data_IF_406592845811
#
_entry.id   IF_406592845811
#
_cell.length_a   1.000
_cell.length_b   1.000
_cell.length_c   1.000
_cell.angle_alpha   90.00
_cell.angle_beta   90.00
_cell.angle_gamma   90.00
#
_symmetry.space_group_name_H-M   'P 1'
#
loop_
_entity.id
_entity.type
_entity.pdbx_description
1 polymer ?
#
# COMPACT_ATOMS: atom_id res chain seq x y z
N UNK A 1 -2.56 13.40 10.57
CA UNK A 1 -1.90 12.23 10.99
C UNK A 1 -2.43 10.80 10.18
N UNK A 2 -1.97 10.37 9.37
CA UNK A 2 -2.28 8.80 8.77
C UNK A 2 -2.75 8.11 9.96
N UNK A 3 -3.86 7.51 9.89
CA UNK A 3 -4.07 6.65 11.16
C UNK A 3 -4.60 5.39 10.68
N UNK A 4 -3.71 4.65 10.72
CA UNK A 4 -4.23 2.80 10.43
C UNK A 4 -4.57 1.65 11.18
N UNK A 5 -5.37 1.11 11.43
CA UNK A 5 -5.50 -0.30 12.66
C UNK A 5 -4.96 -1.71 11.79
N UNK A 6 -4.10 -2.40 12.35
CA UNK A 6 -4.00 -3.28 11.86
C UNK A 6 -5.07 -4.57 12.01
N UNK A 7 -5.72 -4.83 10.94
CA UNK A 7 -6.44 -6.09 10.68
C UNK A 7 -6.13 -7.78 10.77
N UNK A 8 -5.12 -7.38 10.08
CA UNK A 8 -4.37 -9.21 9.76
C UNK A 8 -2.79 -8.70 9.55
N UNK A 9 -2.36 -9.35 10.65
CA UNK A 9 -0.73 -9.93 10.27
C UNK A 9 -0.66 -11.47 10.50
N UNK A 10 0.20 -11.36 9.03
CA UNK A 10 0.57 -13.18 8.50
C UNK A 10 1.97 -13.15 8.29
N UNK A 11 2.98 -13.97 9.30
CA UNK A 11 4.45 -13.45 8.65
C UNK A 11 4.84 -14.22 7.52
N UNK A 12 5.21 -13.64 6.42
CA UNK A 12 5.77 -13.79 5.13
C UNK A 12 4.61 -13.90 4.14
N UNK A 13 3.57 -13.43 3.90
CA UNK A 13 2.17 -13.88 3.52
C UNK A 13 1.30 -12.94 3.56
N UNK A 14 0.48 -12.41 4.74
CA UNK A 14 -0.16 -10.77 4.22
C UNK A 14 -0.03 -10.11 5.42
N UNK A 15 -0.59 -8.88 4.59
CA UNK A 15 -0.54 -7.46 5.76
C UNK A 15 -2.16 -7.22 5.54
N UNK A 16 -3.02 -6.70 6.37
CA UNK A 16 -4.38 -6.04 6.30
C UNK A 16 -4.30 -4.87 6.87
N UNK A 17 -4.18 -3.59 6.69
CA UNK A 17 -4.93 -2.36 7.18
C UNK A 17 -6.33 -1.53 7.52
N UNK A 18 -7.14 -0.93 8.09
CA UNK A 18 -8.30 -0.63 7.49
C UNK A 18 -7.73 0.98 8.39
N UNK A 19 -7.82 1.90 7.43
CA UNK A 19 -8.00 3.44 7.59
C UNK A 19 -9.04 4.34 8.42
N UNK A 20 -8.17 4.87 9.22
CA UNK A 20 -9.28 5.69 10.25
C UNK A 20 -8.89 7.04 10.34
N UNK A 21 -7.72 7.50 9.93
CA UNK A 21 -7.84 9.22 9.95
C UNK A 21 -6.76 9.38 9.26
N UNK A 22 -6.79 10.88 8.89
CA UNK A 22 -5.70 11.62 8.11
C UNK A 22 -6.25 12.06 7.24
N UNK A 23 -6.48 11.08 6.09
CA UNK A 23 -7.27 11.67 4.63
C UNK A 23 -8.85 11.04 4.78
N UNK A 24 -9.53 12.08 4.89
CA UNK A 24 -11.02 12.00 4.97
C UNK A 24 -11.42 11.10 4.52
N UNK A 25 -11.18 10.98 2.72
CA UNK A 25 -11.39 10.17 1.33
C UNK A 25 -10.68 8.96 1.53
N UNK A 26 -10.13 8.65 2.59
CA UNK A 26 -9.50 6.95 3.14
C UNK A 26 -9.82 6.67 4.39
N UNK A 27 -10.97 7.30 4.75
CA UNK A 27 -12.35 6.70 5.90
C UNK A 27 -12.70 5.52 5.43
N UNK A 28 -12.18 4.40 6.23
CA UNK A 28 -13.33 3.02 5.71
C UNK A 28 -12.70 2.24 4.86
N UNK A 29 -11.24 2.92 3.92
CA UNK A 29 -10.71 2.00 2.93
C UNK A 29 -9.98 0.99 3.45
N UNK A 30 -9.31 0.06 2.56
CA UNK A 30 -8.21 -1.00 3.33
C UNK A 30 -7.11 -1.11 2.30
N UNK A 31 -6.14 -1.49 3.14
CA UNK A 31 -4.71 -1.38 2.29
C UNK A 31 -4.78 -3.27 2.60
N UNK A 32 -4.11 -3.59 1.49
CA UNK A 32 -3.95 -4.72 1.51
C UNK A 32 -2.53 -4.99 0.86
N UNK A 33 -1.16 -6.29 1.41
CA UNK A 33 -0.55 -6.46 0.78
C UNK A 33 -0.33 -7.96 1.04
N UNK A 34 -0.48 -8.53 -0.39
CA UNK A 34 -0.44 -9.93 -0.60
C UNK A 34 1.63 -10.30 -0.73
N UNK A 35 1.82 -11.36 -0.07
CA UNK A 35 3.15 -11.85 -0.31
C UNK A 35 3.20 -12.93 -0.84
N UNK A 36 3.72 -13.49 -1.95
CA UNK A 36 3.85 -15.03 -2.02
C UNK A 36 5.35 -15.09 -3.03
N UNK A 37 5.72 -16.66 -2.42
CA UNK A 37 6.94 -16.97 -3.34
C UNK A 37 7.01 -16.92 -4.86
N UNK A 38 8.01 -16.08 -5.49
CA UNK A 38 8.07 -15.93 -7.00
C UNK A 38 8.47 -16.83 -8.00
N UNK A 39 8.48 -17.70 -8.90
CA UNK A 39 8.94 -18.89 -9.88
C UNK A 39 10.21 -19.39 -9.97
N UNK A 40 10.78 -17.50 -10.27
CA UNK A 40 12.41 -17.54 -10.07
C UNK A 40 13.05 -16.96 -9.00
N UNK A 41 12.54 -17.04 -7.91
CA UNK A 41 13.25 -16.86 -6.58
C UNK A 41 12.78 -15.16 -6.35
N UNK A 42 12.67 -15.22 -5.15
CA UNK A 42 12.41 -13.92 -4.25
C UNK A 42 10.96 -13.95 -3.92
N UNK A 43 10.38 -12.70 -3.65
CA UNK A 43 8.96 -12.60 -3.57
C UNK A 43 7.92 -11.96 -4.54
N UNK A 44 6.88 -12.31 -4.80
CA UNK A 44 5.81 -11.40 -5.41
C UNK A 44 5.24 -11.05 -4.58
N UNK A 45 5.04 -9.27 -4.48
CA UNK A 45 4.32 -8.58 -3.48
C UNK A 45 3.46 -7.85 -4.14
N UNK A 46 1.66 -8.25 -3.85
CA UNK A 46 0.58 -7.61 -4.50
C UNK A 46 0.03 -6.25 -3.65
N UNK A 47 0.25 -5.30 -4.09
CA UNK A 47 -0.41 -4.00 -3.41
C UNK A 47 -1.72 -3.59 -3.95
N UNK A 48 -2.61 -3.07 -3.06
CA UNK A 48 -4.24 -3.15 -2.84
C UNK A 48 -5.02 -2.16 -1.98
N UNK A 49 -5.27 -1.02 -2.80
CA UNK A 49 -5.83 0.25 -1.96
C UNK A 49 -7.63 -0.16 -2.22
N UNK A 50 -8.42 -0.50 -1.54
CA UNK A 50 -9.92 -0.25 -1.88
C UNK A 50 -10.83 -0.05 -0.90
N UNK A 51 -11.54 -0.09 -1.42
CA UNK A 51 -12.95 0.56 -0.41
C UNK A 51 -13.43 1.80 -0.87
N UNK A 52 -12.92 2.49 -1.79
CA UNK A 52 -13.00 3.55 -2.01
C UNK A 52 -14.77 4.29 -2.35
N UNK A 53 -15.14 5.43 -1.82
CA UNK A 53 -16.31 5.58 -2.28
C UNK A 53 -16.77 6.02 -3.66
N UNK A 54 -18.03 5.80 -4.49
CA UNK A 54 -18.42 5.67 -5.71
C UNK A 54 -18.41 7.29 -6.07
N UNK A 55 -18.73 8.19 -5.13
CA UNK A 55 -18.71 9.29 -5.43
C UNK A 55 -17.04 10.36 -5.23
N UNK A 56 -16.28 9.64 -5.21
CA UNK A 56 -14.99 9.93 -4.94
C UNK A 56 -14.51 10.11 -6.55
N UNK A 57 -14.34 12.06 -6.79
CA UNK A 57 -13.96 12.54 -7.97
C UNK A 57 -12.50 11.45 -8.51
N UNK A 58 -12.33 11.11 -9.68
CA UNK A 58 -11.68 10.06 -10.50
C UNK A 58 -10.34 10.40 -10.45
N UNK A 59 -10.32 12.13 -10.26
CA UNK A 59 -8.37 12.64 -10.35
C UNK A 59 -8.01 12.26 -9.17
N UNK A 60 -8.96 12.42 -7.93
CA UNK A 60 -8.56 12.30 -6.25
C UNK A 60 -7.57 10.50 -6.62
N UNK A 61 -8.31 9.57 -6.83
CA UNK A 61 -8.23 8.50 -6.64
C UNK A 61 -6.80 7.96 -7.60
N UNK A 62 -6.79 9.11 -8.67
CA UNK A 62 -5.67 8.99 -9.83
C UNK A 62 -4.44 9.06 -9.20
N UNK A 63 -4.21 10.47 -8.21
CA UNK A 63 -4.12 11.10 -7.34
C UNK A 63 -2.68 10.11 -6.67
N UNK A 64 -3.77 9.24 -5.70
CA UNK A 64 -3.16 8.11 -4.73
C UNK A 64 -2.49 7.24 -5.53
N UNK A 65 -3.51 6.64 -7.05
CA UNK A 65 -3.04 5.36 -7.43
C UNK A 65 -1.61 6.16 -8.08
N UNK A 66 -1.17 7.16 -8.27
CA UNK A 66 0.63 7.48 -9.01
C UNK A 66 1.13 7.86 -7.88
N UNK A 67 0.86 8.10 -6.52
CA UNK A 67 1.48 8.42 -5.66
C UNK A 67 1.95 6.32 -4.80
N UNK A 68 1.21 5.87 -4.59
CA UNK A 68 1.25 4.09 -4.09
C UNK A 68 2.36 3.68 -5.32
N UNK A 69 2.56 3.98 -6.43
CA UNK A 69 2.87 3.16 -7.45
C UNK A 69 4.54 3.77 -7.74
N UNK A 70 4.70 5.34 -6.82
CA UNK A 70 6.10 5.58 -6.72
C UNK A 70 6.56 5.26 -5.32
N UNK A 71 6.02 4.96 -4.46
CA UNK A 71 5.72 3.93 -2.99
C UNK A 71 6.56 3.09 -3.09
N UNK A 72 5.55 2.09 -3.89
CA UNK A 72 5.83 0.54 -3.74
C UNK A 72 7.26 0.45 -4.82
N UNK A 73 7.53 1.28 -6.03
CA UNK A 73 8.49 1.17 -6.64
C UNK A 73 9.93 1.05 -5.52
N UNK A 74 9.91 2.53 -4.72
CA UNK A 74 10.80 2.83 -3.86
C UNK A 74 11.07 1.01 -2.80
N UNK A 75 10.23 0.76 -2.35
CA UNK A 75 10.11 -0.19 -1.28
C UNK A 75 10.66 -1.86 -2.32
N UNK A 76 9.82 -1.80 -3.19
CA UNK A 76 11.13 -2.97 -4.10
C UNK A 76 12.06 -2.52 -4.17
N UNK A 77 12.99 -1.13 -4.68
CA UNK A 77 14.51 -0.72 -4.92
C UNK A 77 15.20 -1.22 -3.46
N UNK A 78 14.59 -0.71 -2.54
CA UNK A 78 14.77 -0.73 -0.88
C UNK A 78 15.43 -2.01 -0.82
N UNK A 79 14.15 -3.32 -0.92
CA UNK A 79 14.50 -4.67 -0.36
C UNK A 79 15.50 -5.55 -1.42
N UNK A 80 15.49 -4.66 -2.67
CA UNK A 80 16.59 -5.52 -3.18
C UNK A 80 17.98 -5.12 -3.24
N UNK A 81 18.35 -3.54 -2.44
CA UNK A 81 19.04 -3.19 -2.53
C UNK A 81 20.08 -2.68 -1.00
N UNK A 82 18.81 -2.24 0.06
CA UNK A 82 19.19 -2.02 0.77
C UNK A 82 19.57 -0.40 1.20
N UNK A 83 19.34 0.01 0.21
CA UNK A 83 19.23 1.70 0.02
C UNK A 83 18.23 2.53 0.05
N UNK A 84 17.81 3.63 1.03
CA UNK A 84 16.72 4.12 1.70
C UNK A 84 16.41 5.44 0.20
N UNK A 85 15.84 5.13 0.17
CA UNK A 85 15.05 6.25 -1.18
C UNK A 85 13.65 6.84 -0.84
N UNK A 86 13.34 6.95 0.47
CA UNK A 86 11.71 7.70 1.09
C UNK A 86 11.06 8.56 -0.31
N UNK A 87 9.66 8.57 -0.54
CA UNK A 87 9.10 9.30 -0.99
C UNK A 87 9.13 10.21 -0.76
N UNK A 88 8.27 10.66 0.71
CA UNK A 88 8.23 11.69 1.49
C UNK A 88 9.57 11.99 2.21
N UNK A 89 9.51 13.43 2.52
CA UNK A 89 10.64 13.73 3.54
C UNK A 89 10.67 13.15 5.05
#
# INVERSE_FOLDING_TARGET
MLEMKVDALEPGKRVRWSTHGGFPEWNGTTVTWEIKAAKDGGHEVTFNHEGWPDELPAKDLASVNYTWGRVVGRLKKYAETGKPAPFFP
#
